data_IF_478569375522
#
_entry.id   IF_478569375522
#
_cell.length_a   1.000
_cell.length_b   1.000
_cell.length_c   1.000
_cell.angle_alpha   90.00
_cell.angle_beta   90.00
_cell.angle_gamma   90.00
#
_symmetry.space_group_name_H-M   'P 1'
#
loop_
_entity.id
_entity.type
_entity.pdbx_description
1 polymer ?
#
# COMPACT_ATOMS: atom_id res chain seq x y z
N UNK A 1 29.40 -8.71 -16.34
CA UNK A 1 30.27 -9.13 -15.13
C UNK A 1 32.05 -8.49 -15.66
N UNK A 2 32.91 -7.10 -15.54
CA UNK A 2 33.70 -7.51 -15.39
C UNK A 2 34.64 -8.84 -14.89
N UNK A 3 35.58 -9.92 -15.28
CA UNK A 3 36.67 -10.55 -15.04
C UNK A 3 37.66 -10.17 -14.52
N UNK A 4 37.74 -10.05 -13.44
CA UNK A 4 39.21 -9.65 -12.77
C UNK A 4 39.90 -10.37 -12.55
N UNK A 5 41.00 -11.18 -13.14
CA UNK A 5 41.54 -12.29 -13.33
C UNK A 5 42.75 -12.10 -12.18
N UNK A 6 43.72 -10.76 -12.08
CA UNK A 6 44.40 -10.98 -10.85
C UNK A 6 44.55 -10.14 -9.72
N UNK A 7 44.84 -10.48 -8.69
CA UNK A 7 45.10 -9.91 -7.30
C UNK A 7 45.66 -8.23 -7.43
N UNK A 8 45.02 -7.60 -7.47
CA UNK A 8 45.02 -5.95 -7.55
C UNK A 8 44.16 -5.14 -7.05
N UNK A 9 44.07 -3.95 -7.02
CA UNK A 9 43.66 -3.04 -6.74
C UNK A 9 43.21 -2.03 -7.94
N UNK A 10 41.80 -2.55 -8.54
CA UNK A 10 40.89 -2.21 -9.70
C UNK A 10 39.96 -0.89 -9.22
N UNK A 11 40.42 0.49 -10.31
CA UNK A 11 40.18 1.75 -10.23
C UNK A 11 39.22 1.32 -11.27
N UNK A 12 37.75 1.61 -11.20
CA UNK A 12 36.34 1.90 -11.82
C UNK A 12 35.94 2.83 -12.13
N UNK A 13 35.60 3.77 -13.11
CA UNK A 13 35.16 5.47 -13.33
C UNK A 13 33.52 4.74 -13.25
N UNK A 14 33.47 5.00 -12.36
CA UNK A 14 31.57 4.92 -12.07
C UNK A 14 31.47 6.71 -12.42
N UNK A 15 30.82 6.69 -13.37
CA UNK A 15 30.16 7.83 -14.39
C UNK A 15 29.40 8.48 -12.87
N UNK A 16 29.69 9.27 -12.15
CA UNK A 16 28.88 9.42 -10.58
C UNK A 16 28.27 10.84 -11.08
N UNK A 17 27.19 10.61 -12.05
CA UNK A 17 26.26 11.63 -12.03
C UNK A 17 25.59 12.21 -10.75
N UNK A 18 25.54 13.24 -10.74
CA UNK A 18 25.62 13.89 -9.24
C UNK A 18 24.20 12.95 -8.88
N UNK A 19 24.15 12.57 -7.69
CA UNK A 19 22.68 11.74 -7.12
C UNK A 19 22.13 13.16 -6.17
N UNK A 20 21.19 13.68 -7.02
CA UNK A 20 20.51 14.81 -6.34
C UNK A 20 20.32 14.57 -4.84
N UNK A 21 20.60 15.48 -3.96
CA UNK A 21 20.21 14.93 -2.01
C UNK A 21 18.84 15.33 -2.70
N UNK A 22 18.17 14.10 -2.70
CA UNK A 22 16.38 14.25 -2.56
C UNK A 22 16.49 14.79 -0.88
N UNK A 23 15.80 15.75 -0.53
CA UNK A 23 15.30 16.34 0.22
C UNK A 23 14.11 15.01 0.78
N UNK A 24 14.67 15.00 2.06
CA UNK A 24 14.32 14.04 3.07
C UNK A 24 12.65 14.17 3.35
N UNK A 25 11.94 13.37 2.72
CA UNK A 25 10.44 13.39 2.84
C UNK A 25 10.15 13.25 3.93
N UNK A 26 9.34 14.30 4.79
CA UNK A 26 9.11 14.85 6.03
C UNK A 26 7.17 13.67 6.12
N UNK A 27 6.90 12.89 5.08
CA UNK A 27 5.51 12.49 5.10
C UNK A 27 6.06 10.80 4.67
N UNK A 28 6.34 10.03 5.94
CA UNK A 28 6.41 8.54 6.10
C UNK A 28 5.23 7.91 6.40
N UNK A 29 4.88 7.20 5.21
CA UNK A 29 3.54 6.64 5.76
C UNK A 29 3.24 5.23 6.00
N UNK A 30 2.80 5.03 7.40
CA UNK A 30 2.33 3.48 7.45
C UNK A 30 0.80 2.94 6.91
N UNK A 31 1.24 1.82 5.54
CA UNK A 31 0.17 0.95 5.05
C UNK A 31 -0.08 0.05 6.21
N UNK A 32 -1.60 -0.33 6.60
CA UNK A 32 -2.03 -1.30 7.10
C UNK A 32 -2.82 -2.37 5.75
N UNK A 33 -2.79 -3.25 5.90
CA UNK A 33 -3.11 -4.06 5.11
C UNK A 33 -3.06 -5.64 5.46
N UNK A 34 -3.70 -6.44 3.92
CA UNK A 34 -3.16 -7.75 3.57
C UNK A 34 -2.36 -7.80 2.62
N UNK A 35 -0.89 -8.46 2.16
CA UNK A 35 -0.12 -9.06 1.01
C UNK A 35 -0.67 -10.02 0.53
N UNK A 36 0.39 -10.19 -0.40
CA UNK A 36 0.28 -11.70 -1.14
C UNK A 36 1.55 -12.84 -0.46
N UNK A 37 2.72 -11.68 0.07
CA UNK A 37 3.15 -12.48 0.52
C UNK A 37 4.11 -11.31 1.70
N UNK A 38 5.16 -11.60 2.18
CA UNK A 38 6.24 -10.74 3.36
C UNK A 38 5.91 -11.13 4.85
N UNK A 39 6.84 -11.16 5.61
CA UNK A 39 6.98 -10.96 6.87
C UNK A 39 5.24 -10.61 7.51
N UNK A 40 4.76 -11.12 8.40
CA UNK A 40 3.07 -10.64 9.09
C UNK A 40 3.57 -9.86 10.36
N UNK A 41 2.72 -8.89 10.89
CA UNK A 41 3.47 -8.31 12.12
C UNK A 41 4.45 -7.92 12.28
N UNK A 42 5.35 -7.71 10.62
CA UNK A 42 6.55 -6.57 10.80
C UNK A 42 6.58 -5.45 10.17
N UNK A 43 6.58 -4.33 10.45
CA UNK A 43 6.72 -3.21 9.50
C UNK A 43 7.79 -2.87 8.98
N UNK A 44 7.92 -3.01 7.59
CA UNK A 44 8.79 -3.37 6.93
C UNK A 44 9.01 -1.77 5.84
N UNK A 45 10.24 -1.55 6.32
CA UNK A 45 10.74 0.37 5.38
C UNK A 45 10.46 -0.10 3.77
N UNK A 46 9.49 0.14 2.80
CA UNK A 46 9.45 -0.33 1.64
C UNK A 46 10.31 1.89 0.70
N UNK A 47 10.86 1.88 -0.37
CA UNK A 47 11.21 3.00 -0.74
C UNK A 47 11.19 3.00 -2.14
N UNK A 48 10.67 1.99 -3.06
CA UNK A 48 10.03 1.92 -4.51
C UNK A 48 9.34 0.85 -4.36
N UNK A 49 8.47 0.76 -5.63
CA UNK A 49 7.22 -0.27 -6.19
C UNK A 49 8.20 -1.79 -6.32
N UNK A 50 9.37 -1.66 -7.26
CA UNK A 50 10.22 -2.47 -7.15
C UNK A 50 10.42 -3.69 -6.06
N UNK A 51 11.18 -3.04 -4.86
CA UNK A 51 11.39 -3.39 -3.70
C UNK A 51 9.83 -3.78 -3.16
N UNK A 52 8.69 -3.31 -2.93
CA UNK A 52 7.38 -3.52 -2.63
C UNK A 52 7.03 -5.10 -3.44
N UNK A 53 7.11 -5.03 -4.55
CA UNK A 53 6.67 -6.52 -5.46
C UNK A 53 8.30 -7.61 -4.94
N UNK A 54 8.99 -6.82 -5.02
CA UNK A 54 10.00 -8.19 -3.73
C UNK A 54 9.75 -8.98 -2.69
N UNK A 55 9.13 -8.37 -1.98
CA UNK A 55 9.07 -8.28 -0.52
C UNK A 55 7.51 -9.02 -0.55
N UNK A 56 6.22 -8.20 -0.52
CA UNK A 56 5.18 -8.33 -0.45
C UNK A 56 4.21 -8.88 -1.80
N UNK A 57 4.68 -8.54 -2.55
CA UNK A 57 3.79 -9.06 -3.88
C UNK A 57 3.41 -7.58 -4.76
N UNK A 58 2.61 -8.10 -5.86
CA UNK A 58 2.37 -6.97 -6.73
C UNK A 58 0.42 -6.46 -6.10
N UNK A 59 0.35 -6.03 -7.52
CA UNK A 59 -0.81 -5.77 -7.70
C UNK A 59 -1.71 -7.28 -7.30
N UNK A 60 -2.52 -7.65 -6.49
CA UNK A 60 -3.46 -8.68 -6.24
C UNK A 60 -4.77 -8.36 -5.95
N UNK A 61 -5.84 -9.37 -6.49
CA UNK A 61 -7.11 -9.30 -5.89
C UNK A 61 -7.41 -9.70 -5.02
N UNK A 62 -8.39 -9.17 -4.52
CA UNK A 62 -8.96 -9.02 -3.28
C UNK A 62 -8.41 -8.53 -1.90
N UNK A 63 -7.54 -7.58 -2.19
CA UNK A 63 -6.88 -6.56 -1.02
C UNK A 63 -6.36 -5.11 -1.65
N UNK A 64 -6.36 -4.29 -0.72
CA UNK A 64 -6.41 -2.78 -1.65
C UNK A 64 -4.79 -2.45 -1.24
N UNK A 65 -3.97 -3.05 -0.62
CA UNK A 65 -2.80 -2.51 -0.23
C UNK A 65 -1.84 -2.37 -1.54
N UNK A 66 -2.28 -3.09 -2.11
CA UNK A 66 -1.01 -2.82 -3.70
C UNK A 66 -1.23 -1.89 -4.21
N UNK A 67 -2.64 -1.82 -4.50
CA UNK A 67 -2.89 -0.72 -5.07
C UNK A 67 -2.91 0.22 -4.78
N UNK A 68 -3.05 0.89 -3.17
CA UNK A 68 -2.78 1.66 -2.35
C UNK A 68 -1.43 2.26 -2.47
N UNK A 69 -0.32 1.09 -2.28
CA UNK A 69 1.17 1.19 -2.45
C UNK A 69 1.56 1.66 -3.57
N UNK A 70 0.63 1.38 -5.10
CA UNK A 70 1.06 1.42 -6.14
C UNK A 70 0.68 3.56 -6.04
N UNK A 71 -0.40 3.32 -6.17
CA UNK A 71 -0.77 5.23 -6.27
C UNK A 71 -0.49 6.15 -5.73
N UNK A 72 0.65 5.39 -4.32
CA UNK A 72 1.19 6.40 -3.14
C UNK A 72 2.54 6.82 -4.22
N UNK A 73 3.28 5.76 -4.73
CA UNK A 73 4.39 6.09 -4.93
C UNK A 73 4.67 6.50 -6.82
N UNK A 74 3.65 6.25 -7.50
CA UNK A 74 3.24 7.06 -8.66
C UNK A 74 2.50 8.48 -8.29
N UNK A 75 2.27 8.62 -7.17
CA UNK A 75 1.75 10.10 -7.09
C UNK A 75 3.21 10.87 -6.17
N UNK A 76 4.09 10.67 -6.04
CA UNK A 76 5.28 11.14 -5.47
C UNK A 76 5.92 10.78 -3.69
N UNK A 77 5.18 9.61 -3.40
CA UNK A 77 5.45 9.13 -2.53
C UNK A 77 6.99 8.19 -2.37
N UNK A 78 7.57 8.32 -1.39
CA UNK A 78 9.35 8.57 -1.43
C UNK A 78 9.55 7.06 -0.71
N UNK A 79 8.45 7.13 0.92
CA UNK A 79 9.59 6.36 2.09
C UNK A 79 7.95 5.78 2.49
N UNK A 80 7.40 4.37 2.66
CA UNK A 80 6.58 4.01 3.53
C UNK A 80 6.83 2.47 4.44
N UNK A 81 6.31 2.11 5.49
CA UNK A 81 6.32 1.14 5.81
C UNK A 81 5.27 0.21 6.00
N UNK A 82 5.51 -0.92 5.20
CA UNK A 82 4.14 -1.46 5.64
C UNK A 82 4.12 -2.66 6.60
N UNK A 83 2.86 -2.87 7.11
CA UNK A 83 2.34 -4.00 7.93
C UNK A 83 1.32 -4.61 7.40
N UNK A 84 2.19 -6.16 7.36
CA UNK A 84 0.98 -7.18 6.76
C UNK A 84 0.16 -7.82 7.82
N UNK A 85 -0.87 -7.43 7.69
CA UNK A 85 -1.87 -7.85 8.75
C UNK A 85 -2.30 -9.33 8.93
N UNK A 86 -1.83 -10.48 7.95
CA UNK A 86 -2.28 -11.76 7.90
C UNK A 86 -1.69 -12.50 6.49
N UNK A 87 -1.47 -13.60 6.75
CA UNK A 87 -0.65 -14.64 5.89
C UNK A 87 -1.80 -15.07 4.68
N UNK A 88 -1.73 -14.91 3.58
CA UNK A 88 -2.41 -15.51 2.95
C UNK A 88 -2.52 -16.56 2.56
N UNK A 89 -4.35 -17.07 2.71
CA UNK A 89 -5.00 -18.45 2.21
C UNK A 89 -3.74 -18.77 0.86
N UNK A 90 -3.68 -19.66 0.84
CA UNK A 90 -2.99 -20.63 0.08
C UNK A 90 -4.70 -21.51 -0.86
N UNK A 91 -5.11 -20.71 -2.17
CA UNK A 91 -5.87 -21.79 -2.71
C UNK A 91 -4.90 -22.96 -3.04
N UNK A 92 -5.32 -23.93 -2.64
CA UNK A 92 -5.13 -25.71 -3.28
C UNK A 92 -5.21 -25.44 -4.92
N UNK A 93 -4.69 -25.45 -5.66
CA UNK A 93 -5.68 -25.55 -7.06
C UNK A 93 -5.83 -27.47 -6.63
N UNK A 94 -7.61 -27.64 -6.93
CA UNK A 94 -7.92 -28.88 -7.25
C UNK A 94 -7.06 -29.10 -8.95
N UNK A 95 -6.39 -30.25 -9.14
CA UNK A 95 -6.14 -30.58 -9.96
C UNK A 95 -7.24 -31.27 -10.75
N UNK A 96 -7.90 -30.46 -11.65
CA UNK A 96 -8.73 -31.47 -12.81
C UNK A 96 -7.58 -32.93 -13.45
N UNK A 97 -7.36 -33.96 -12.91
CA UNK A 97 -7.37 -34.91 -13.78
C UNK A 97 -8.18 -35.25 -14.86
N UNK A 98 -7.72 -34.71 -16.32
CA UNK A 98 -7.75 -35.96 -17.40
C UNK A 98 -7.13 -36.12 -18.09
N UNK A 99 -6.69 -37.46 -18.14
CA UNK A 99 -5.51 -38.28 -19.01
C UNK A 99 -5.80 -37.79 -20.38
N UNK A 100 -4.64 -38.18 -20.89
CA UNK A 100 -4.79 -39.06 -21.99
C UNK A 100 -4.10 -38.08 -23.60
N UNK A 101 -2.32 -38.48 -23.68
CA UNK A 101 -2.11 -38.76 -25.09
C UNK A 101 -1.61 -37.62 -26.29
N UNK A 102 -0.30 -37.74 -26.08
CA UNK A 102 0.71 -37.54 -27.50
C UNK A 102 1.64 -36.34 -27.41
N UNK A 103 2.68 -35.90 -26.75
CA UNK A 103 4.14 -35.69 -27.50
C UNK A 103 3.89 -34.72 -28.62
N UNK A 104 4.91 -33.53 -28.39
CA UNK A 104 6.01 -33.11 -28.99
C UNK A 104 6.69 -31.41 -28.42
N UNK A 105 8.04 -31.77 -28.11
CA UNK A 105 8.55 -30.54 -27.33
C UNK A 105 8.70 -29.07 -28.06
N UNK A 106 8.39 -28.04 -27.17
CA UNK A 106 9.79 -27.08 -27.51
C UNK A 106 9.36 -25.56 -26.65
N UNK A 107 10.60 -25.59 -26.20
CA UNK A 107 10.64 -24.15 -25.24
C UNK A 107 10.25 -23.61 -24.16
N UNK A 108 11.19 -23.60 -22.99
CA UNK A 108 11.28 -23.26 -21.50
C UNK A 108 10.15 -21.94 -21.70
N UNK A 109 9.09 -21.82 -20.87
CA UNK A 109 8.67 -20.64 -19.80
C UNK A 109 8.83 -21.36 -18.56
N UNK A 110 9.49 -20.20 -18.10
CA UNK A 110 9.03 -20.38 -16.46
C UNK A 110 7.69 -20.28 -15.60
N UNK A 111 7.14 -21.60 -15.84
CA UNK A 111 5.62 -21.57 -15.17
C UNK A 111 5.80 -21.73 -14.12
N UNK A 112 5.16 -21.52 -13.25
CA UNK A 112 4.67 -21.31 -11.73
C UNK A 112 4.24 -19.83 -11.38
N UNK A 113 3.07 -19.44 -12.03
CA UNK A 113 2.12 -18.57 -10.83
C UNK A 113 1.38 -18.88 -9.63
N UNK A 114 1.97 -19.19 -8.69
CA UNK A 114 1.31 -19.55 -7.73
C UNK A 114 0.22 -18.30 -7.23
N UNK A 115 -1.15 -19.15 -7.84
CA UNK A 115 -2.08 -17.37 -7.42
C UNK A 115 -2.87 -17.75 -6.02
N UNK A 116 -1.87 -16.70 -5.19
CA UNK A 116 -2.82 -16.05 -3.62
C UNK A 116 -3.98 -15.80 -3.93
N UNK A 117 -4.93 -16.17 -3.24
CA UNK A 117 -5.97 -15.23 -2.99
C UNK A 117 -6.42 -14.45 -1.83
N UNK A 118 -5.71 -13.04 -2.07
CA UNK A 118 -5.42 -12.47 -1.08
C UNK A 118 -7.01 -11.93 -0.92
N UNK A 119 -7.85 -12.60 -0.11
CA UNK A 119 -9.27 -11.92 -0.08
C UNK A 119 -9.02 -11.29 1.76
N UNK A 120 -9.41 -9.98 1.36
CA UNK A 120 -9.38 -9.23 2.90
C UNK A 120 -10.49 -9.89 3.76
N UNK A 121 -9.57 -10.33 4.85
CA UNK A 121 -10.71 -11.69 5.81
C UNK A 121 -11.30 -10.64 7.09
N UNK A 122 -12.88 -11.22 6.45
CA UNK A 122 -14.28 -10.85 7.54
C UNK A 122 -13.49 -10.03 9.06
N UNK A 123 -12.36 -10.45 9.96
CA UNK A 123 -11.44 -9.98 10.72
C UNK A 123 -10.67 -8.48 10.94
N UNK A 124 -10.54 -7.49 9.54
CA UNK A 124 -9.41 -6.85 9.33
C UNK A 124 -9.54 -5.74 10.50
N UNK A 125 -10.71 -5.24 10.85
CA UNK A 125 -10.72 -4.24 11.63
C UNK A 125 -10.18 -4.74 13.14
N UNK A 126 -10.00 -5.90 13.65
CA UNK A 126 -9.43 -6.82 14.83
C UNK A 126 -8.12 -6.83 14.10
N UNK A 127 -7.51 -6.92 12.81
CA UNK A 127 -6.39 -7.17 12.83
C UNK A 127 -5.44 -5.79 12.53
N UNK A 128 -5.97 -4.70 12.32
CA UNK A 128 -5.82 -3.38 12.57
C UNK A 128 -5.93 -2.67 13.58
N UNK A 129 -6.65 -2.85 14.61
CA UNK A 129 -6.56 -2.94 16.01
C UNK A 129 -5.65 -3.47 16.96
N UNK A 130 -5.20 -4.57 16.22
CA UNK A 130 -4.31 -5.78 16.75
C UNK A 130 -4.19 -5.93 18.47
N UNK A 131 -3.31 -6.56 19.05
CA UNK A 131 -2.69 -6.49 20.39
C UNK A 131 -1.16 -6.16 20.28
N UNK A 132 -0.87 -5.95 22.20
CA UNK A 132 0.09 -5.41 22.60
C UNK A 132 0.38 -6.85 23.65
N UNK A 133 1.17 -7.67 23.33
CA UNK A 133 1.55 -8.69 23.91
C UNK A 133 3.16 -8.63 24.22
N UNK A 134 3.19 -7.60 24.56
CA UNK A 134 4.68 -7.04 24.89
C UNK A 134 5.95 -7.03 23.57
N UNK A 135 6.98 -6.81 24.05
CA UNK A 135 8.09 -6.75 23.46
C UNK A 135 8.71 -7.25 22.78
N UNK A 136 8.09 -6.95 21.09
CA UNK A 136 8.51 -7.81 19.71
C UNK A 136 7.49 -8.76 19.49
N UNK A 137 6.20 -8.65 20.23
CA UNK A 137 5.12 -9.42 19.60
C UNK A 137 3.44 -8.16 19.34
N UNK A 138 3.98 -7.47 19.33
CA UNK A 138 2.85 -5.77 18.53
C UNK A 138 2.60 -6.37 17.30
N UNK A 139 1.30 -6.20 17.38
CA UNK A 139 0.55 -6.70 16.51
C UNK A 139 -0.50 -5.61 15.84
N UNK A 140 -0.47 -5.26 14.45
CA UNK A 140 -1.41 -4.12 13.77
C UNK A 140 -0.85 -2.61 14.05
N UNK A 141 -1.64 -1.84 14.61
CA UNK A 141 -1.38 -0.41 14.73
C UNK A 141 -0.38 -0.32 15.69
N UNK A 142 -0.55 -1.16 17.22
CA UNK A 142 0.53 -1.12 18.22
C UNK A 142 2.02 -1.47 17.78
N UNK A 143 2.50 -1.89 16.55
CA UNK A 143 3.59 -2.03 16.08
C UNK A 143 4.23 -0.87 15.61
N UNK A 144 3.31 0.16 14.96
CA UNK A 144 3.37 1.58 14.64
C UNK A 144 4.15 2.39 15.96
N UNK A 145 3.85 2.13 17.32
CA UNK A 145 4.17 2.71 18.21
C UNK A 145 5.70 2.61 18.06
N UNK A 146 6.39 1.95 18.46
CA UNK A 146 7.88 1.59 17.98
C UNK A 146 8.78 2.15 16.90
N UNK A 147 8.03 2.78 15.66
CA UNK A 147 8.71 3.49 14.97
C UNK A 147 7.86 4.74 14.85
N UNK A 148 8.86 5.71 15.08
CA UNK A 148 8.71 7.43 15.20
C UNK A 148 8.79 8.12 14.16
N UNK A 149 9.12 7.75 13.28
CA UNK A 149 9.51 8.35 11.79
C UNK A 149 8.01 8.59 10.85
N UNK A 150 6.66 7.69 11.44
CA UNK A 150 5.37 7.69 10.23
C UNK A 150 4.83 8.63 10.73
N UNK A 151 4.63 9.43 9.86
CA UNK A 151 3.77 10.69 10.66
C UNK A 151 2.18 10.68 9.25
N UNK A 152 1.98 9.90 8.50
CA UNK A 152 0.67 9.36 7.87
C UNK A 152 0.60 8.10 8.37
N UNK A 153 -0.81 7.63 8.26
CA UNK A 153 -1.46 6.23 8.33
C UNK A 153 -2.29 6.15 8.13
N UNK A 154 -2.55 5.28 6.48
CA UNK A 154 -3.52 4.85 6.35
C UNK A 154 -4.31 3.29 6.18
N UNK A 155 -5.28 2.72 5.67
CA UNK A 155 -5.48 1.25 5.37
C UNK A 155 -6.41 1.19 4.53
N UNK A 156 -5.81 1.15 3.18
CA UNK A 156 -6.57 1.39 1.80
C UNK A 156 -7.77 0.09 1.57
N UNK A 157 -9.06 1.16 1.52
CA UNK A 157 -10.33 0.09 1.33
C UNK A 157 -10.75 -0.89 2.81
N UNK A 158 -10.09 -0.04 3.86
CA UNK A 158 -11.19 -0.24 4.66
C UNK A 158 -11.80 0.48 5.28
N UNK A 159 -13.14 0.24 5.61
CA UNK A 159 -13.92 1.09 5.42
C UNK A 159 -14.97 0.66 7.08
N UNK A 160 -14.87 -0.08 7.21
CA UNK A 160 -15.16 -0.40 9.25
C UNK A 160 -14.71 0.67 9.90
N UNK A 161 -16.06 0.77 10.79
CA UNK A 161 -16.00 1.75 11.66
C UNK A 161 -14.86 1.85 12.74
N UNK A 162 -15.02 0.55 13.16
CA UNK A 162 -14.12 -0.16 14.45
C UNK A 162 -12.94 0.23 13.74
N UNK A 163 -12.53 -0.01 12.18
CA UNK A 163 -11.18 0.14 12.23
C UNK A 163 -10.40 1.47 11.82
N UNK A 164 -11.47 2.48 11.76
CA UNK A 164 -11.33 4.13 11.72
C UNK A 164 -11.14 4.70 12.97
N UNK A 165 -11.82 4.36 13.73
CA UNK A 165 -11.84 4.84 15.19
C UNK A 165 -10.72 4.12 15.88
N UNK A 166 -9.77 3.21 15.33
CA UNK A 166 -8.55 2.75 15.98
C UNK A 166 -7.83 3.62 15.30
N UNK A 167 -7.90 3.69 13.92
CA UNK A 167 -6.54 4.55 13.42
C UNK A 167 -6.59 6.05 13.89
N UNK A 168 -8.11 6.31 14.31
CA UNK A 168 -7.79 8.09 15.05
C UNK A 168 -8.02 7.95 15.97
N UNK A 169 -8.22 7.26 16.69
CA UNK A 169 -7.83 6.84 17.79
C UNK A 169 -6.32 6.78 18.74
N UNK A 170 -5.61 6.28 17.77
CA UNK A 170 -3.78 5.91 17.17
C UNK A 170 -3.11 6.97 17.12
N UNK A 171 -3.72 8.41 16.07
CA UNK A 171 -3.41 9.52 15.79
C UNK A 171 -3.61 10.48 17.01
N UNK A 172 -4.49 10.24 17.44
CA UNK A 172 -4.85 11.05 18.66
C UNK A 172 -3.42 11.23 19.77
N UNK A 173 -3.56 10.03 20.22
CA UNK A 173 -2.74 9.19 21.05
C UNK A 173 -1.31 10.16 20.83
N UNK A 174 -0.90 9.51 19.41
CA UNK A 174 0.13 10.25 19.08
C UNK A 174 0.17 11.39 18.20
N UNK A 175 0.73 12.50 18.37
CA UNK A 175 0.16 13.85 17.85
C UNK A 175 0.42 14.67 16.73
N UNK A 176 1.59 13.49 16.29
CA UNK A 176 2.26 13.77 15.17
C UNK A 176 2.27 12.83 14.15
N UNK A 177 0.99 11.93 14.36
CA UNK A 177 0.53 11.21 13.14
C UNK A 177 -1.03 11.74 12.78
N UNK A 178 -1.18 11.62 11.41
CA UNK A 178 -2.38 12.24 10.59
C UNK A 178 -2.91 10.95 9.56
N UNK A 179 -4.15 10.33 9.87
CA UNK A 179 -4.70 9.33 9.82
C UNK A 179 -5.37 9.96 7.96
N UNK A 180 -5.29 8.87 6.50
CA UNK A 180 -5.95 9.31 5.64
C UNK A 180 -7.31 8.20 5.58
N UNK A 181 -8.15 8.55 5.22
CA UNK A 181 -9.57 7.51 5.55
C UNK A 181 -10.27 7.28 4.41
N UNK A 182 -10.99 6.20 4.09
CA UNK A 182 -11.42 6.25 2.94
C UNK A 182 -12.80 5.70 3.29
N UNK A 183 -13.57 6.28 2.03
CA UNK A 183 -14.98 6.06 1.69
C UNK A 183 -15.93 4.50 1.30
N UNK A 184 -16.80 3.67 1.53
CA UNK A 184 -17.37 2.80 0.98
C UNK A 184 -17.14 2.92 -0.46
N UNK A 185 -16.85 2.00 -1.09
CA UNK A 185 -16.68 2.11 -3.08
C UNK A 185 -18.50 2.14 -3.29
N UNK A 186 -19.26 1.61 -2.76
CA UNK A 186 -20.55 2.13 -2.96
C UNK A 186 -21.88 2.49 -1.79
N UNK A 187 -22.30 3.27 -2.34
CA UNK A 187 -23.33 4.26 -1.41
C UNK A 187 -24.77 4.06 -1.78
N UNK A 188 -25.64 2.92 -1.48
CA UNK A 188 -26.84 2.48 -1.55
C UNK A 188 -27.79 3.15 -1.15
N UNK A 189 -27.88 4.86 -0.08
CA UNK A 189 -28.10 5.75 -0.26
C UNK A 189 -28.29 6.95 -0.68
N UNK A 190 -26.99 7.17 -1.60
CA UNK A 190 -26.86 8.37 -2.23
C UNK A 190 -25.49 8.80 -0.87
N UNK A 191 -25.53 10.14 -1.31
CA UNK A 191 -23.46 10.79 -0.55
C UNK A 191 -24.66 11.16 1.10
N UNK A 192 -26.03 11.78 1.01
CA UNK A 192 -26.48 12.16 2.40
C UNK A 192 -26.22 10.82 3.51
N UNK A 193 -26.06 9.48 3.19
CA UNK A 193 -26.00 8.49 4.11
C UNK A 193 -24.75 7.50 4.07
N UNK A 194 -23.71 8.74 3.62
CA UNK A 194 -22.57 7.80 4.01
C UNK A 194 -21.68 8.26 5.37
N UNK A 195 -21.43 6.70 5.58
CA UNK A 195 -21.08 6.30 7.36
C UNK A 195 -20.07 7.51 7.40
N UNK A 196 -20.05 8.47 8.07
CA UNK A 196 -19.31 9.67 8.98
C UNK A 196 -18.17 8.87 9.56
N UNK A 197 -17.11 8.87 10.08
CA UNK A 197 -16.27 8.33 10.80
C UNK A 197 -16.38 9.53 11.92
N UNK A 198 -16.00 8.97 12.87
CA UNK A 198 -15.82 10.21 14.30
C UNK A 198 -15.09 11.26 13.93
N UNK A 199 -15.83 12.46 14.43
CA UNK A 199 -14.93 13.36 13.87
C UNK A 199 -13.90 13.72 14.68
N UNK A 200 -12.64 14.05 14.19
CA UNK A 200 -11.10 14.39 14.85
C UNK A 200 -10.32 15.21 13.93
N UNK A 201 -9.51 15.65 14.63
CA UNK A 201 -8.70 16.92 13.75
C UNK A 201 -7.73 15.83 13.13
N UNK A 202 -7.48 14.57 13.70
CA UNK A 202 -6.10 14.06 13.26
C UNK A 202 -6.82 13.41 11.90
N UNK A 203 -7.70 13.15 11.40
CA UNK A 203 -8.10 12.37 10.47
C UNK A 203 -8.61 13.32 9.20
N UNK A 204 -8.22 12.91 7.95
CA UNK A 204 -9.03 12.91 6.79
C UNK A 204 -9.64 12.16 5.99
N UNK A 205 -10.85 12.48 5.33
CA UNK A 205 -11.73 11.35 4.71
C UNK A 205 -12.17 11.48 3.32
N UNK A 206 -11.58 10.69 2.29
CA UNK A 206 -11.43 11.12 1.28
C UNK A 206 -12.57 10.22 0.25
N UNK A 207 -13.18 10.69 -0.19
CA UNK A 207 -14.19 9.83 -1.38
C UNK A 207 -14.23 11.08 -2.86
N UNK A 208 -14.63 10.31 -4.01
CA UNK A 208 -14.88 9.21 -3.95
C UNK A 208 -14.14 8.28 -4.46
N UNK A 209 -13.85 6.95 -4.81
CA UNK A 209 -13.18 6.12 -5.06
C UNK A 209 -12.44 6.59 -7.07
N UNK A 210 -11.67 6.15 -7.01
CA UNK A 210 -10.51 6.23 -8.22
C UNK A 210 -10.46 5.62 -9.33
N UNK A 211 -10.57 5.53 -10.53
CA UNK A 211 -10.78 4.05 -11.61
C UNK A 211 -9.13 4.45 -12.50
N UNK A 212 -8.41 3.13 -11.90
CA UNK A 212 -7.02 3.07 -12.23
C UNK A 212 -6.99 1.73 -13.24
N UNK A 213 -6.09 1.96 -14.55
CA UNK A 213 -5.98 0.50 -15.24
C UNK A 213 -4.39 -0.57 -14.31
N UNK A 214 -5.23 -1.30 -14.08
CA UNK A 214 -4.58 -2.43 -13.27
C UNK A 214 -3.67 -3.75 -14.25
N UNK A 215 -2.80 -3.86 -14.70
CA UNK A 215 -1.83 -4.35 -15.64
C UNK A 215 -2.05 -6.14 -15.12
N UNK A 216 -2.45 -6.72 -14.22
CA UNK A 216 -2.49 -7.79 -14.00
C UNK A 216 -3.83 -8.55 -14.06
N UNK A 217 -5.17 -7.64 -13.99
CA UNK A 217 -6.26 -7.81 -14.31
C UNK A 217 -6.95 -7.39 -15.70
N UNK A 218 -5.36 -6.30 -16.30
CA UNK A 218 -5.67 -6.04 -17.59
C UNK A 218 -6.93 -5.75 -17.80
N UNK A 219 -7.57 -5.07 -16.71
CA UNK A 219 -8.80 -4.06 -16.79
C UNK A 219 -8.79 -2.91 -15.60
N UNK A 220 -9.60 -1.75 -16.23
CA UNK A 220 -9.98 -0.35 -14.84
C UNK A 220 -11.04 -1.25 -14.50
N UNK A 221 -9.93 -0.71 -12.73
CA UNK A 221 -10.69 -1.05 -11.45
C UNK A 221 -11.22 0.44 -10.59
N UNK A 222 -11.46 -0.41 -9.96
CA UNK A 222 -11.67 1.20 -8.74
C UNK A 222 -11.20 0.66 -7.68
N UNK A 223 -10.09 1.77 -7.07
CA UNK A 223 -8.80 1.57 -6.23
C UNK A 223 -9.26 2.74 -4.99
N UNK A 224 -8.81 2.22 -4.15
CA UNK A 224 -9.54 3.22 -2.76
C UNK A 224 -8.24 5.17 -3.00
N UNK A 225 -9.13 5.71 -2.63
CA UNK A 225 -7.82 7.17 -3.09
C UNK A 225 -6.71 7.46 -1.74
N UNK A 226 -7.06 7.06 -0.34
CA UNK A 226 -6.37 7.02 0.66
C UNK A 226 -4.66 6.68 0.18
N UNK A 227 -4.13 5.73 -0.12
CA UNK A 227 -2.82 5.65 -0.64
C UNK A 227 -1.89 6.79 -1.80
N UNK A 228 -3.13 6.73 -2.96
CA UNK A 228 -2.26 7.52 -3.90
C UNK A 228 -2.31 9.06 -3.24
N UNK A 229 -3.62 9.57 -2.54
CA UNK A 229 -3.51 11.02 -1.81
C UNK A 229 -2.63 10.99 -0.73
N UNK A 230 -2.05 9.87 0.01
CA UNK A 230 -0.95 9.63 1.26
C UNK A 230 0.61 10.12 -0.05
N UNK A 231 0.58 9.84 -1.23
CA UNK A 231 1.19 10.39 -2.08
C UNK A 231 1.58 11.78 -2.15
N UNK A 232 0.24 12.01 -2.63
CA UNK A 232 0.06 14.01 -2.90
C UNK A 232 0.31 14.30 -2.00
N UNK A 233 0.03 14.31 -0.53
CA UNK A 233 0.77 14.84 0.60
C UNK A 233 2.66 14.91 0.16
N UNK A 234 2.89 13.94 0.05
CA UNK A 234 4.44 14.09 -0.34
C UNK A 234 5.30 14.45 -1.69
N UNK A 235 4.58 14.27 -2.24
CA UNK A 235 4.60 15.83 -3.29
C UNK A 235 4.80 16.90 -2.89
N UNK A 236 3.57 17.74 -2.54
CA UNK A 236 3.31 18.82 -1.93
C UNK A 236 4.00 19.19 -0.67
N UNK A 237 4.30 18.16 0.13
CA UNK A 237 5.17 18.72 1.27
C UNK A 237 7.12 19.18 0.42
N UNK A 238 7.27 18.04 -0.57
CA UNK A 238 8.43 18.22 -1.48
C UNK A 238 8.88 19.10 -2.21
N UNK A 239 7.43 19.75 -2.64
CA UNK A 239 7.50 20.93 -3.93
C UNK A 239 7.20 22.63 -3.23
N UNK A 240 6.31 22.18 -2.09
CA UNK A 240 5.89 23.47 -1.99
C UNK A 240 5.84 23.65 -0.49
N UNK A 241 6.16 22.60 0.48
CA UNK A 241 5.91 22.94 1.81
C UNK A 241 4.79 22.57 2.60
N UNK A 242 4.85 22.03 3.41
CA UNK A 242 4.32 21.30 4.74
C UNK A 242 2.83 22.43 4.78
N UNK A 243 3.23 23.54 5.03
CA UNK A 243 2.33 25.05 5.21
C UNK A 243 1.16 25.22 3.66
N UNK A 244 1.58 24.09 2.78
CA UNK A 244 0.27 24.38 1.64
C UNK A 244 -0.61 23.70 1.57
N UNK A 245 -2.03 23.52 1.56
CA UNK A 245 -2.69 22.92 1.58
C UNK A 245 -2.76 21.83 0.34
N UNK A 246 -2.82 20.35 0.42
CA UNK A 246 -2.55 19.65 -0.41
C UNK A 246 -4.14 19.27 -1.43
N UNK A 247 -4.78 20.39 -2.15
CA UNK A 247 -5.80 20.12 -2.68
C UNK A 247 -5.29 21.07 -4.16
N UNK A 248 -6.06 20.50 -5.14
CA UNK A 248 -5.89 21.18 -6.58
C UNK A 248 -4.58 20.62 -7.27
N UNK A 249 -4.21 19.46 -6.90
CA UNK A 249 -2.98 18.70 -7.41
C UNK A 249 -3.37 17.09 -8.15
N UNK A 250 -3.06 17.29 -9.50
CA UNK A 250 -2.76 15.91 -10.28
C UNK A 250 -2.86 14.46 -9.50
N UNK A 251 -3.83 14.03 -9.65
CA UNK A 251 -3.54 12.42 -9.57
C UNK A 251 -3.75 11.68 -10.47
N UNK A 252 -1.82 11.08 -10.35
CA UNK A 252 -1.39 10.88 -11.72
C UNK A 252 -1.80 9.57 -11.93
N UNK A 253 -2.04 8.68 -11.21
CA UNK A 253 -2.70 7.54 -11.43
C UNK A 253 -4.53 7.24 -11.81
N UNK A 254 -5.60 8.13 -11.61
CA UNK A 254 -6.46 7.83 -12.09
C UNK A 254 -7.00 8.32 -13.06
N UNK A 255 -7.76 7.22 -13.90
CA UNK A 255 -8.48 7.67 -15.58
C UNK A 255 -9.90 8.39 -15.00
N UNK A 256 -10.65 8.21 -14.04
CA UNK A 256 -11.45 8.65 -13.70
C UNK A 256 -11.71 8.54 -12.74
N UNK A 257 -13.52 8.87 -11.97
CA UNK A 257 -13.68 8.90 -10.41
C UNK A 257 -15.31 8.22 -11.00
N UNK A 258 -15.66 6.96 -9.74
CA UNK A 258 -16.75 6.31 -9.52
C UNK A 258 -17.93 7.67 -9.87
N UNK A 259 -17.77 8.18 -8.80
CA UNK A 259 -18.88 9.22 -8.61
C UNK A 259 -18.43 10.13 -9.36
N UNK A 260 -19.40 10.88 -9.95
CA UNK A 260 -19.10 12.51 -10.92
C UNK A 260 -20.33 13.30 -9.79
N UNK A 261 -19.59 13.96 -8.65
CA UNK A 261 -20.12 14.86 -7.59
C UNK A 261 -20.11 16.15 -8.86
N UNK A 262 -21.65 16.76 -8.93
CA UNK A 262 -22.09 17.64 -9.41
C UNK A 262 -22.55 18.68 -8.23
#
# INVERSE_FOLDING_TARGET
>A
MPNYQTPGVYVEEIESGSKPIEAGATNIVGFLGVAEKGPVNQATLVTNWTQYTKIFGGLHEGGWLGHGVYQFFQNGGTKCYINNLAEPKLKKGEVSQKNGDKAAEKADEPANSVKYEVKNPDNIAKLIIGKDEGVGKKSGLHLFDEIQDISLICAPGVTDPAAQDAILTHCEKNRFRFAVLDSPETLDGGIDTMPMPRDSIMGAYYFPWGQMYDMVADQNIYAPPSGGICGVYGRVDSTRGVHKAPANELFKTALGLKYNLT
#
